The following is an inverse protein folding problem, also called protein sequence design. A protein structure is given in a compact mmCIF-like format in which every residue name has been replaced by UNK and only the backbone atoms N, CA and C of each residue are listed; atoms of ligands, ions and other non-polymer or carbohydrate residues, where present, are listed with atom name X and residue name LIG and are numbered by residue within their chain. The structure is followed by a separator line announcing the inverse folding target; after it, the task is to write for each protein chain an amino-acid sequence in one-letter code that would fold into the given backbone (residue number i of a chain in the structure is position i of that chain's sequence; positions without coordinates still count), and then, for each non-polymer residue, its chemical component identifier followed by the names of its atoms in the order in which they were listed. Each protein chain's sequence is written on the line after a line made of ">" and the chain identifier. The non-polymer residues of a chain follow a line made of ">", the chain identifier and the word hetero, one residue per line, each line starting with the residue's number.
data_IF_878064457068
#
_entry.id   IF_878064457068
#
_cell.length_a   1.000
_cell.length_b   1.000
_cell.length_c   1.000
_cell.angle_alpha   90.00
_cell.angle_beta   90.00
_cell.angle_gamma   90.00
#
_symmetry.space_group_name_H-M   'P 1'
#
loop_
_entity.id
_entity.type
_entity.pdbx_description
1 polymer ?
#
# COMPACT_ATOMS: atom_id res chain seq x y z
N UNK A 1 -8.95 -3.50 11.79
CA UNK A 1 -8.10 -3.37 10.46
C UNK A 1 -7.69 -2.73 9.22
N UNK A 2 -7.20 -2.21 8.60
CA UNK A 2 -7.10 -1.48 7.88
C UNK A 2 -6.25 -1.72 7.13
N UNK A 3 -6.59 -1.50 5.30
CA UNK A 3 -5.91 -1.91 4.31
C UNK A 3 -5.48 -0.40 3.66
N UNK A 4 -4.34 -0.52 3.55
CA UNK A 4 -3.59 1.03 3.37
C UNK A 4 -3.00 0.63 2.02
N UNK A 5 -3.00 1.83 1.19
CA UNK A 5 -2.31 2.46 -0.32
C UNK A 5 -2.12 3.53 -0.35
N UNK A 6 -1.18 3.88 -1.06
CA UNK A 6 -0.37 4.76 -1.35
C UNK A 6 -0.34 5.14 -2.84
N UNK A 7 -0.91 5.63 -3.55
CA UNK A 7 -1.02 6.43 -5.24
C UNK A 7 -0.76 7.86 -5.61
N UNK A 8 0.09 8.01 -6.55
CA UNK A 8 0.10 9.14 -7.36
C UNK A 8 0.08 9.15 -8.52
N UNK A 9 -0.71 10.26 -9.22
CA UNK A 9 -1.13 10.58 -10.90
C UNK A 9 -1.35 9.24 -11.44
N UNK A 10 -1.89 8.33 -10.69
CA UNK A 10 -3.11 7.40 -10.87
C UNK A 10 -4.36 7.56 -11.69
N UNK A 11 -5.24 7.20 -12.30
CA UNK A 11 -6.57 7.48 -13.12
C UNK A 11 -6.85 5.87 -12.69
N UNK A 12 -8.72 6.56 -12.21
CA UNK A 12 -9.35 5.46 -12.21
C UNK A 12 -8.95 3.94 -12.31
N UNK A 13 -8.31 3.69 -14.07
CA UNK A 13 -8.19 2.26 -14.56
C UNK A 13 -6.88 1.60 -13.99
N UNK A 14 -5.91 2.65 -13.59
CA UNK A 14 -4.58 2.20 -12.92
C UNK A 14 -5.10 1.31 -11.62
N UNK A 15 -6.21 1.43 -10.72
CA UNK A 15 -6.23 1.35 -9.51
C UNK A 15 -7.97 0.66 -9.22
N UNK A 16 -7.97 0.26 -10.46
CA UNK A 16 -9.62 -0.44 -10.68
C UNK A 16 -9.62 -1.69 -9.88
N UNK A 17 -8.34 -2.65 -10.67
CA UNK A 17 -8.64 -3.86 -10.13
C UNK A 17 -7.80 -3.93 -8.89
N UNK A 18 -7.47 -3.47 -8.13
CA UNK A 18 -7.24 -3.58 -6.62
C UNK A 18 -8.44 -2.99 -5.65
N UNK A 19 -9.07 -1.97 -6.37
CA UNK A 19 -10.17 -1.37 -5.52
C UNK A 19 -11.22 -2.07 -5.19
N UNK A 20 -11.61 -2.91 -6.49
CA UNK A 20 -12.82 -3.44 -6.84
C UNK A 20 -12.16 -5.32 -6.46
N UNK A 21 -11.11 -5.85 -6.04
CA UNK A 21 -10.38 -7.08 -5.33
C UNK A 21 -10.68 -6.80 -4.21
N UNK A 22 -10.68 -5.81 -3.30
CA UNK A 22 -11.17 -5.46 -2.09
C UNK A 22 -12.34 -5.75 -1.58
N UNK A 23 -13.06 -5.11 -2.52
CA UNK A 23 -14.63 -5.05 -2.16
C UNK A 23 -15.18 -6.51 -2.62
N UNK A 24 -14.46 -7.72 -3.73
CA UNK A 24 -15.11 -8.94 -3.78
C UNK A 24 -14.09 -9.59 -3.01
N UNK A 25 -13.23 -9.38 -2.02
CA UNK A 25 -12.81 -10.15 -1.09
C UNK A 25 -13.64 -10.01 -0.35
N UNK A 26 -14.72 -9.15 -0.10
CA UNK A 26 -15.46 -9.28 0.89
C UNK A 26 -15.06 -8.81 2.45
N UNK A 27 -13.88 -7.78 2.53
CA UNK A 27 -13.07 -7.24 3.33
C UNK A 27 -13.92 -6.26 3.90
N UNK A 28 -14.15 -6.33 5.52
CA UNK A 28 -15.17 -5.08 6.14
C UNK A 28 -14.39 -3.93 7.29
N UNK A 29 -13.09 -4.34 6.96
CA UNK A 29 -12.66 -3.04 7.71
C UNK A 29 -12.50 -1.74 6.86
N UNK A 30 -11.66 -1.03 7.25
CA UNK A 30 -11.58 0.33 6.57
C UNK A 30 -10.48 0.66 5.73
N UNK A 31 -10.78 1.15 4.81
CA UNK A 31 -10.04 1.45 3.58
C UNK A 31 -9.39 2.51 3.00
N UNK A 32 -8.44 2.73 3.13
CA UNK A 32 -7.57 3.66 3.65
C UNK A 32 -6.01 3.53 2.74
N UNK A 33 -6.19 5.51 1.42
CA UNK A 33 -5.87 5.55 0.61
C UNK A 33 -4.91 6.99 0.78
N UNK A 34 -3.54 7.09 0.79
CA UNK A 34 -2.71 8.28 0.68
C UNK A 34 -2.34 8.58 -0.80
N UNK A 35 -3.27 9.93 -0.67
CA UNK A 35 -2.87 10.12 -2.36
C UNK A 35 -2.14 11.49 -2.56
N UNK A 36 -1.05 11.44 -3.57
CA UNK A 36 -0.48 12.54 -4.14
C UNK A 36 -0.76 12.65 -5.31
N UNK A 37 -1.31 14.64 -5.80
CA UNK A 37 -1.18 14.64 -7.09
C UNK A 37 -1.67 14.05 -7.99
N UNK A 38 -3.00 13.39 -7.98
CA UNK A 38 -4.05 12.47 -8.30
C UNK A 38 -4.84 13.34 -9.23
N UNK A 39 -5.60 13.00 -10.54
CA UNK A 39 -6.61 13.41 -11.36
C UNK A 39 -8.22 13.09 -9.94
N UNK A 40 -8.59 14.88 -10.19
CA UNK A 40 -10.22 14.55 -9.43
C UNK A 40 -11.40 13.46 -9.86
N UNK A 41 -11.17 12.71 -10.85
CA UNK A 41 -11.88 11.67 -11.06
C UNK A 41 -11.28 10.45 -10.44
N UNK A 42 -10.21 10.31 -10.29
CA UNK A 42 -9.46 9.62 -9.01
C UNK A 42 -10.35 9.37 -8.09
N UNK A 43 -10.17 11.00 -7.47
CA UNK A 43 -10.40 11.24 -6.08
C UNK A 43 -12.41 10.61 -5.97
N UNK A 44 -12.91 10.95 -6.85
CA UNK A 44 -14.66 10.53 -6.95
C UNK A 44 -14.56 9.53 -7.18
N UNK A 45 -13.83 8.27 -7.81
CA UNK A 45 -14.00 7.31 -7.59
C UNK A 45 -13.68 6.06 -6.49
N UNK A 46 -12.27 6.96 -5.91
CA UNK A 46 -12.31 6.19 -4.69
C UNK A 46 -13.55 6.84 -3.18
N UNK A 47 -14.00 7.81 -3.65
CA UNK A 47 -15.14 8.26 -2.42
C UNK A 47 -16.06 7.55 -2.56
N UNK A 48 -16.37 7.19 -4.12
CA UNK A 48 -17.87 6.15 -4.54
C UNK A 48 -17.90 5.48 -3.86
N UNK A 49 -16.48 4.46 -3.55
CA UNK A 49 -15.89 2.95 -3.07
C UNK A 49 -16.26 3.41 -1.78
N UNK A 50 -15.85 4.71 -0.91
CA UNK A 50 -15.93 4.76 0.34
C UNK A 50 -14.41 4.57 1.08
N UNK A 51 -13.37 4.97 0.45
CA UNK A 51 -12.19 5.16 1.06
C UNK A 51 -11.87 5.92 1.34
N UNK A 52 -11.23 6.00 2.28
CA UNK A 52 -10.74 7.20 3.38
C UNK A 52 -9.15 7.89 2.97
N UNK A 53 -9.34 8.77 2.57
CA UNK A 53 -8.44 10.06 1.59
C UNK A 53 -7.91 10.55 2.22
N UNK A 54 -6.66 10.40 2.69
CA UNK A 54 -5.54 11.22 2.72
C UNK A 54 -4.50 11.62 1.68
N UNK A 55 -4.64 13.20 1.27
CA UNK A 55 -4.22 14.36 0.59
C UNK A 55 -2.99 14.69 1.10
N UNK A 56 -1.99 14.76 0.21
CA UNK A 56 -0.49 14.99 0.67
C UNK A 56 0.27 16.19 -0.72
N UNK A 57 1.07 16.96 -0.13
CA UNK A 57 1.81 17.22 -1.14
C UNK A 57 3.03 16.68 -1.83
N UNK A 58 3.06 16.73 -2.55
CA UNK A 58 4.46 15.88 -3.21
C UNK A 58 5.85 16.37 -3.65
N UNK A 59 6.81 16.87 -2.56
CA UNK A 59 7.81 17.14 -2.08
C UNK A 59 8.55 17.06 -2.53
N UNK A 60 8.99 15.56 -2.39
CA UNK A 60 10.19 14.67 -3.13
C UNK A 60 9.90 13.10 -3.68
N UNK A 61 10.69 12.55 -4.33
CA UNK A 61 10.37 11.29 -4.88
C UNK A 61 9.62 10.47 -3.99
N UNK A 62 8.42 9.97 -4.94
CA UNK A 62 6.96 9.72 -4.03
C UNK A 62 7.47 8.12 -2.97
N UNK A 63 8.60 7.56 -3.24
CA UNK A 63 9.21 6.01 -3.05
C UNK A 63 10.01 6.25 -1.33
N UNK A 64 10.36 7.51 -1.51
CA UNK A 64 11.07 8.23 -0.01
C UNK A 64 9.75 8.93 0.73
N UNK A 65 9.23 9.80 -0.09
CA UNK A 65 8.22 10.70 0.75
C UNK A 65 7.05 9.65 1.47
N UNK A 66 6.46 8.65 0.76
CA UNK A 66 5.16 7.31 0.91
C UNK A 66 5.44 7.27 2.44
N UNK A 67 6.83 6.56 3.03
CA UNK A 67 7.45 6.52 4.32
C UNK A 67 7.45 7.38 5.44
N UNK A 68 7.41 8.45 4.91
CA UNK A 68 7.85 9.65 6.15
C UNK A 68 6.12 9.52 6.35
N UNK A 69 5.51 10.04 5.46
CA UNK A 69 3.84 10.41 5.59
C UNK A 69 2.74 8.89 6.22
N UNK A 70 3.60 7.74 5.66
CA UNK A 70 2.69 6.95 6.32
C UNK A 70 3.13 6.87 7.71
N UNK A 71 4.31 7.42 8.18
CA UNK A 71 4.68 7.36 9.56
C UNK A 71 3.66 8.54 10.19
N UNK A 72 3.76 9.05 10.16
CA UNK A 72 2.46 10.24 10.52
C UNK A 72 1.44 9.90 10.42
N UNK A 73 0.63 9.58 9.67
CA UNK A 73 -0.34 8.99 9.57
C UNK A 73 -0.50 7.65 10.51
N UNK A 74 0.34 6.77 10.03
CA UNK A 74 0.23 5.91 11.53
C UNK A 74 -0.46 6.41 13.13
N UNK A 75 0.69 7.45 13.28
CA UNK A 75 0.07 7.88 14.76
C UNK A 75 -1.23 8.55 15.11
N UNK A 76 -2.16 8.76 13.82
CA UNK A 76 -3.40 9.38 13.99
C UNK A 76 -4.56 7.91 14.31
N UNK A 77 -3.94 6.62 13.90
CA UNK A 77 -4.32 5.23 14.11
C UNK A 77 -4.11 4.95 15.76
N UNK A 78 -5.76 4.01 16.19
CA UNK A 78 -4.97 3.29 17.73
C UNK A 78 -3.76 1.99 17.41
N UNK A 79 -2.85 2.64 18.80
CA UNK A 79 -1.77 1.83 18.79
C UNK A 79 -1.97 0.03 18.00
N UNK A 80 -3.21 -0.76 18.51
CA UNK A 80 -3.54 -1.87 18.58
C UNK A 80 -4.42 -2.41 17.08
N UNK A 81 -4.89 -1.13 16.42
CA UNK A 81 -5.25 -1.33 14.51
C UNK A 81 -3.96 -2.19 13.84
N UNK A 82 -4.49 -2.97 13.78
CA UNK A 82 -3.97 -3.76 12.33
C UNK A 82 -3.42 -3.63 10.94
N UNK A 83 -2.83 -3.39 10.21
CA UNK A 83 -2.47 -2.37 9.14
C UNK A 83 -1.97 -3.36 7.76
N UNK A 84 -2.60 -3.67 6.77
CA UNK A 84 -1.95 -3.88 6.04
C UNK A 84 -1.65 -2.95 4.41
N UNK A 85 -0.01 -2.57 4.99
CA UNK A 85 0.34 -1.96 3.77
C UNK A 85 0.74 -2.38 2.31
N UNK A 86 0.18 -1.97 1.31
CA UNK A 86 0.28 -2.77 -0.03
C UNK A 86 0.91 -1.83 -0.81
N UNK A 87 1.78 -2.26 -2.30
CA UNK A 87 1.41 -1.19 -3.53
C UNK A 87 0.03 -1.52 -4.10
N UNK A 88 -0.10 -0.54 -4.84
CA UNK A 88 -1.88 -0.49 -5.46
C UNK A 88 -1.96 -1.37 -6.80
N UNK A 89 -1.04 -0.78 -7.45
CA UNK A 89 -0.95 -1.23 -9.18
C UNK A 89 -0.74 -2.58 -9.33
N UNK A 90 -0.38 -3.49 -8.42
CA UNK A 90 -0.11 -4.70 -9.08
C UNK A 90 -0.59 -5.66 -7.51
N UNK A 91 -1.20 -5.50 -7.20
CA UNK A 91 -1.53 -6.56 -5.86
C UNK A 91 -3.57 -6.49 -5.94
N UNK A 92 -3.57 -7.91 -6.08
CA UNK A 92 -5.31 -8.12 -5.90
C UNK A 92 -5.26 -8.60 -4.94
N UNK A 93 -6.38 -8.76 -4.08
CA UNK A 93 -7.01 -9.63 -2.69
C UNK A 93 -8.09 -10.39 -3.60
N UNK A 94 -7.25 -11.93 -3.26
CA UNK A 94 -8.27 -13.27 -3.98
C UNK A 94 -9.15 -13.06 -2.80
N UNK A 95 -9.09 -12.61 -1.54
CA UNK A 95 -9.88 -13.40 -0.28
C UNK A 95 -9.54 -12.23 0.57
N UNK A 96 -11.26 -12.43 1.65
CA UNK A 96 -10.67 -11.63 3.03
C UNK A 96 -9.51 -11.38 3.94
N UNK A 97 -8.51 -10.96 4.06
CA UNK A 97 -7.03 -11.23 4.69
C UNK A 97 -7.70 -11.28 6.24
N UNK A 98 -9.04 -10.92 6.60
CA UNK A 98 -8.59 -11.02 8.54
C UNK A 98 -8.67 -11.91 8.80
N UNK A 99 -9.43 -12.89 8.99
CA UNK A 99 -9.03 -14.37 9.34
C UNK A 99 -7.63 -14.93 8.98
N UNK A 100 -6.81 -14.70 7.64
CA UNK A 100 -5.63 -15.42 7.95
C UNK A 100 -4.34 -14.46 8.82
N UNK A 101 -4.79 -13.38 9.28
CA UNK A 101 -3.92 -12.63 9.83
C UNK A 101 -4.29 -12.73 11.18
N UNK A 102 -5.54 -12.50 11.93
CA UNK A 102 -5.53 -12.95 13.00
C UNK A 102 -5.14 -14.39 13.35
N UNK A 103 -5.01 -15.34 12.74
CA UNK A 103 -4.32 -16.72 12.99
C UNK A 103 -2.93 -16.60 13.18
N UNK A 104 -1.94 -16.08 11.92
CA UNK A 104 -0.71 -15.93 11.53
C UNK A 104 0.30 -15.24 12.12
N UNK A 105 -0.34 -13.44 12.57
CA UNK A 105 0.39 -12.99 12.75
C UNK A 105 0.54 -12.51 14.44
N UNK A 106 1.62 -13.39 14.50
CA UNK A 106 1.87 -13.40 16.35
C UNK A 106 3.04 -12.31 16.46
N UNK A 107 3.08 -11.63 15.60
CA UNK A 107 4.19 -9.81 15.59
C UNK A 107 3.83 -9.05 15.62
N UNK A 108 4.35 -8.03 16.21
CA UNK A 108 4.55 -6.43 15.59
C UNK A 108 4.43 -5.90 14.17
N UNK A 109 5.19 -6.98 13.39
CA UNK A 109 5.68 -6.52 12.36
C UNK A 109 5.85 -7.74 11.32
N UNK A 110 5.04 -7.96 10.62
CA UNK A 110 5.26 -9.06 9.49
C UNK A 110 5.55 -8.78 8.32
N UNK A 111 6.36 -8.93 7.06
CA UNK A 111 7.10 -8.70 5.78
C UNK A 111 6.71 -9.99 4.94
N UNK A 112 6.55 -10.03 3.29
CA UNK A 112 6.73 -10.95 2.66
C UNK A 112 7.45 -10.52 1.64
N UNK A 113 8.39 -11.30 1.09
CA UNK A 113 9.42 -11.33 0.45
C UNK A 113 9.26 -12.00 -0.89
N UNK A 114 9.77 -11.36 -2.24
CA UNK A 114 10.01 -12.26 -3.11
C UNK A 114 10.31 -13.63 -3.33
N UNK A 115 11.08 -14.17 -2.35
CA UNK A 115 11.95 -15.31 -2.41
C UNK A 115 13.21 -15.34 -3.54
N UNK A 116 13.28 -14.24 -3.58
CA UNK A 116 14.61 -14.19 -4.42
C UNK A 116 15.76 -12.94 -3.76
N UNK A 117 17.17 -13.48 -3.93
CA UNK A 117 17.95 -12.00 -3.41
C UNK A 117 18.01 -11.17 -4.56
N UNK A 118 18.51 -10.23 -3.59
CA UNK A 118 18.35 -8.67 -4.51
C UNK A 118 19.52 -8.69 -5.45
N UNK A 119 20.63 -9.45 -5.05
CA UNK A 119 21.98 -9.56 -6.08
C UNK A 119 21.37 -10.51 -7.36
N UNK A 120 20.64 -11.25 -7.13
CA UNK A 120 19.90 -12.29 -8.40
C UNK A 120 18.75 -11.56 -8.72
N UNK A 121 18.00 -10.54 -8.35
CA UNK A 121 16.72 -9.91 -8.78
C UNK A 121 17.22 -8.60 -10.54
N UNK A 122 16.70 -8.89 -11.13
CA UNK A 122 16.92 -7.73 -12.34
C UNK A 122 16.78 -6.22 -12.26
N UNK A 123 15.42 -6.30 -11.37
CA UNK A 123 15.17 -5.41 -11.02
C UNK A 123 15.61 -4.98 -10.12
N UNK A 124 16.41 -5.56 -8.92
CA UNK A 124 16.53 -4.74 -7.95
C UNK A 124 18.13 -4.71 -7.99
N UNK A 125 18.43 -5.10 -9.20
CA UNK A 125 20.20 -4.70 -10.16
C UNK A 125 20.03 -2.98 -10.31
N UNK A 126 18.60 -2.84 -11.04
CA UNK A 126 18.54 -1.61 -11.88
C UNK A 126 18.39 -0.63 -10.73
N UNK A 127 17.37 -1.18 -10.31
CA UNK A 127 16.83 -0.09 -9.00
C UNK A 127 17.53 0.75 -7.86
N UNK A 128 17.92 -0.49 -7.37
CA UNK A 128 18.94 -0.14 -5.84
C UNK A 128 20.51 0.25 -6.22
N UNK A 129 20.64 0.65 -7.21
CA UNK A 129 22.05 1.24 -8.29
C UNK A 129 23.18 0.80 -7.09
N UNK A 130 24.30 1.64 -6.72
CA UNK A 130 25.28 1.67 -6.06
C UNK A 130 25.02 1.85 -4.74
N UNK A 131 23.74 2.20 -4.27
CA UNK A 131 23.07 2.85 -2.67
C UNK A 131 23.17 1.59 -1.61
N UNK A 132 23.18 -0.09 -2.17
CA UNK A 132 22.97 -1.13 -1.16
C UNK A 132 24.35 -2.01 -1.47
N UNK A 133 24.81 -2.31 -0.62
CA UNK A 133 25.95 -3.52 -0.92
C UNK A 133 25.19 -4.82 -1.11
N UNK A 134 25.77 -5.41 -2.34
CA UNK A 134 25.13 -6.15 -3.48
C UNK A 134 24.84 -7.59 -2.61
N UNK A 135 25.67 -7.54 -0.75
CA UNK A 135 25.84 -8.93 -0.27
C UNK A 135 24.49 -8.94 0.90
N UNK A 136 23.50 -8.43 0.58
CA UNK A 136 22.32 -9.18 1.56
C UNK A 136 21.33 -9.75 0.78
#
# INVERSE_FOLDING_TARGET
>A
MIILGCITKYKPEDIKPYVESIEQSGFKGRKVMMVYDIPQETIDYLKSKEWELYQNELQQHIILQRFRDIYKLLEQFPKDETIIWTDVKDVIFQTDPTKWIEKNMNCSIMAFSESITMKDDPWARVNSGTSFPMEW
#
